data_IF_680703726755
#
_entry.id   IF_680703726755
#
_cell.length_a   1.000
_cell.length_b   1.000
_cell.length_c   1.000
_cell.angle_alpha   90.00
_cell.angle_beta   90.00
_cell.angle_gamma   90.00
#
_symmetry.space_group_name_H-M   'P 1'
#
loop_
_entity.id
_entity.type
_entity.pdbx_description
1 polymer ?
#
# COMPACT_ATOMS: atom_id res chain seq x y z
N UNK A 1 17.21 -9.55 8.18
CA UNK A 1 16.16 -9.34 7.11
C UNK A 1 15.23 -8.34 8.02
N UNK A 2 15.40 -6.85 7.04
CA UNK A 2 14.52 -5.93 7.23
C UNK A 2 13.21 -6.47 6.86
N UNK A 3 12.31 -6.65 7.80
CA UNK A 3 10.79 -6.99 7.50
C UNK A 3 10.59 -5.55 7.33
N UNK A 4 10.03 -5.03 6.37
CA UNK A 4 9.05 -3.78 6.13
C UNK A 4 8.06 -3.85 6.50
N UNK A 5 7.83 -3.46 7.80
CA UNK A 5 6.37 -3.77 8.42
C UNK A 5 5.41 -2.55 7.64
N UNK A 6 5.86 -1.34 7.47
CA UNK A 6 4.93 -0.23 7.50
C UNK A 6 5.40 0.86 6.12
N UNK A 7 4.66 0.46 5.22
CA UNK A 7 5.26 1.62 3.67
C UNK A 7 4.05 2.91 3.71
N UNK A 8 4.94 4.16 4.35
CA UNK A 8 4.05 5.40 3.85
C UNK A 8 4.49 6.26 2.19
N UNK A 9 3.22 6.24 1.56
CA UNK A 9 2.77 6.31 0.40
C UNK A 9 2.02 7.89 0.40
N UNK A 10 2.16 8.65 1.99
CA UNK A 10 1.26 9.71 1.93
C UNK A 10 1.58 11.27 1.21
N UNK A 11 -0.07 11.66 1.21
CA UNK A 11 0.64 13.26 0.48
C UNK A 11 1.48 13.21 -0.95
N UNK A 12 1.30 12.17 -1.93
CA UNK A 12 1.23 12.22 -3.13
C UNK A 12 0.54 13.36 -3.90
N UNK A 13 1.10 13.64 -5.16
CA UNK A 13 -0.02 14.27 -5.83
C UNK A 13 -0.55 13.27 -7.14
N UNK A 14 0.39 12.38 -7.50
CA UNK A 14 -0.28 11.42 -8.38
C UNK A 14 0.94 10.03 -8.13
N UNK A 15 0.02 9.50 -7.23
CA UNK A 15 0.20 8.03 -6.49
C UNK A 15 0.15 7.07 -7.81
N UNK A 16 0.79 6.35 -8.52
CA UNK A 16 0.31 4.85 -8.96
C UNK A 16 1.09 4.03 -8.44
N UNK A 17 0.29 2.80 -7.83
CA UNK A 17 0.62 1.84 -6.98
C UNK A 17 0.56 0.73 -8.29
N UNK A 18 2.40 0.11 -7.61
CA UNK A 18 2.41 -0.91 -8.95
C UNK A 18 2.21 -2.57 -7.66
N UNK A 19 1.92 -3.15 -8.65
CA UNK A 19 1.46 -4.51 -8.35
C UNK A 19 2.65 -5.62 -7.51
N UNK A 20 3.86 -4.84 -7.31
CA UNK A 20 4.86 -5.57 -7.12
C UNK A 20 5.14 -5.71 -5.69
N UNK A 21 4.34 -4.37 -5.17
CA UNK A 21 3.40 -4.67 -3.52
C UNK A 21 3.09 -5.95 -3.15
N UNK A 22 2.27 -6.50 -3.63
CA UNK A 22 1.97 -8.07 -3.68
C UNK A 22 3.38 -8.87 -3.49
N UNK A 23 4.52 -8.37 -3.98
CA UNK A 23 5.51 -9.96 -3.69
C UNK A 23 6.66 -9.10 -2.03
N UNK A 24 6.07 -7.71 -1.74
CA UNK A 24 6.69 -7.54 -0.05
C UNK A 24 6.14 -8.08 0.80
N UNK A 25 7.08 -9.23 1.22
CA UNK A 25 6.84 -10.32 2.44
C UNK A 25 6.99 -9.69 3.47
N UNK A 26 5.87 -9.44 4.25
CA UNK A 26 6.21 -8.70 5.65
C UNK A 26 5.52 -7.49 5.70
N UNK A 27 4.58 -7.13 4.87
CA UNK A 27 3.83 -5.58 4.85
C UNK A 27 3.29 -5.90 5.45
N UNK A 28 2.95 -4.99 6.83
CA UNK A 28 2.05 -5.29 7.95
C UNK A 28 0.84 -3.88 7.39
N UNK A 29 1.62 -2.95 6.98
CA UNK A 29 0.60 -1.32 7.19
C UNK A 29 1.44 -0.65 5.65
N UNK A 30 0.47 -0.20 4.49
CA UNK A 30 0.91 0.86 3.94
C UNK A 30 -0.55 1.92 3.77
N UNK A 31 0.47 3.05 3.99
CA UNK A 31 -0.31 4.02 4.14
C UNK A 31 -0.30 4.96 2.99
N UNK A 32 -1.61 5.28 2.63
CA UNK A 32 -1.78 5.76 1.59
C UNK A 32 -2.81 7.24 1.49
N UNK A 33 -2.85 7.69 3.04
CA UNK A 33 -3.58 8.99 3.11
C UNK A 33 -3.24 10.09 2.39
N UNK A 34 -4.40 10.71 1.97
CA UNK A 34 -4.41 12.64 1.55
C UNK A 34 -3.29 12.12 -0.26
N UNK A 35 -3.84 11.32 -0.56
CA UNK A 35 -3.34 10.47 -2.45
C UNK A 35 -5.09 11.27 -2.74
N UNK A 36 -5.15 12.57 -2.75
CA UNK A 36 -6.69 12.95 -3.75
C UNK A 36 -7.02 12.71 -5.09
N UNK A 37 -5.83 12.35 -5.69
CA UNK A 37 -6.06 12.10 -6.84
C UNK A 37 -5.75 10.35 -7.11
N UNK A 38 -5.86 9.75 -6.23
CA UNK A 38 -4.96 7.87 -6.26
C UNK A 38 -6.71 7.53 -6.20
N UNK A 39 -6.46 6.63 -7.42
CA UNK A 39 -7.22 5.62 -7.78
C UNK A 39 -6.72 4.09 -7.26
N UNK A 40 -7.68 3.37 -6.13
CA UNK A 40 -6.84 2.36 -5.14
C UNK A 40 -7.15 1.40 -6.56
N UNK A 41 -6.11 0.52 -6.99
CA UNK A 41 -6.12 -0.49 -7.70
C UNK A 41 -6.83 -1.47 -7.25
N UNK A 42 -7.61 -2.38 -8.15
CA UNK A 42 -8.46 -3.70 -7.62
C UNK A 42 -7.87 -4.70 -7.16
N UNK A 43 -6.85 -4.86 -7.35
CA UNK A 43 -6.21 -5.50 -6.21
C UNK A 43 -5.57 -5.41 -4.84
N UNK A 44 -5.96 -4.54 -4.54
CA UNK A 44 -5.04 -3.41 -3.34
C UNK A 44 -6.19 -4.50 -2.20
N UNK A 45 -7.50 -4.81 -2.49
CA UNK A 45 -7.30 -5.56 -1.47
C UNK A 45 -7.05 -6.88 -1.09
N UNK A 46 -6.35 -7.70 -2.11
CA UNK A 46 -5.46 -8.79 -1.62
C UNK A 46 -4.11 -7.98 -0.62
N UNK A 47 -3.92 -7.23 -0.45
CA UNK A 47 -3.17 -6.94 0.76
C UNK A 47 -3.66 -6.59 2.47
N UNK A 48 -5.09 -6.67 2.24
CA UNK A 48 -5.63 -6.53 3.26
C UNK A 48 -6.09 -8.52 4.02
N UNK A 49 -6.22 -8.67 2.57
CA UNK A 49 -6.19 -10.60 2.60
C UNK A 49 -5.44 -11.07 3.19
N UNK A 50 -3.78 -10.30 2.53
CA UNK A 50 -2.59 -11.19 3.03
C UNK A 50 -2.49 -10.52 4.83
N UNK A 51 -3.11 -9.66 5.24
CA UNK A 51 -2.90 -9.48 6.59
C UNK A 51 -2.40 -8.21 6.32
N UNK A 52 -2.10 -7.17 5.59
CA UNK A 52 -1.46 -5.71 5.66
C UNK A 52 -2.87 -5.10 5.87
N UNK A 53 -2.97 -3.89 6.91
CA UNK A 53 -3.77 -3.03 7.02
C UNK A 53 -3.33 -1.69 5.76
N UNK A 54 -4.38 -0.86 5.34
CA UNK A 54 -4.14 -0.39 4.32
C UNK A 54 -5.39 1.07 4.63
N UNK A 55 -4.25 2.19 4.56
CA UNK A 55 -4.74 3.41 4.84
C UNK A 55 -4.99 4.01 3.66
N UNK A 56 -6.47 4.72 3.34
CA UNK A 56 -6.65 5.54 2.41
C UNK A 56 -7.26 6.50 2.51
#
# INVERSE_FOLDING_TARGET
>A
MTNLLELDLRSNHRLEIPESLLEIKGLERLDLRWNHELNPPGWLHKLEANGCIVYL
#
